data_IF_741593190840
#
_entry.id   IF_741593190840
#
_cell.length_a   1.000
_cell.length_b   1.000
_cell.length_c   1.000
_cell.angle_alpha   90.00
_cell.angle_beta   90.00
_cell.angle_gamma   90.00
#
_symmetry.space_group_name_H-M   'P 1'
#
loop_
_entity.id
_entity.type
_entity.pdbx_description
1 polymer ?
#
# COMPACT_ATOMS: atom_id res chain seq x y z
N UNK A 1 14.69 -23.88 5.19
CA UNK A 1 15.01 -24.26 7.20
C UNK A 1 14.11 -23.34 7.57
N UNK A 2 12.88 -24.03 8.76
CA UNK A 2 12.27 -23.31 9.33
C UNK A 2 12.72 -22.56 10.95
N UNK A 3 12.12 -21.62 11.01
CA UNK A 3 13.03 -20.30 11.21
C UNK A 3 11.52 -20.02 12.57
N UNK A 4 12.04 -19.48 13.16
CA UNK A 4 11.18 -18.32 14.73
C UNK A 4 11.18 -17.03 14.24
N UNK A 5 10.00 -16.53 13.78
CA UNK A 5 9.86 -15.07 13.35
C UNK A 5 8.70 -14.10 14.55
N UNK A 6 9.27 -12.91 14.71
CA UNK A 6 8.53 -12.58 15.37
C UNK A 6 7.98 -11.01 14.32
N UNK A 7 6.03 -11.48 14.09
CA UNK A 7 5.81 -9.90 13.65
C UNK A 7 5.42 -8.65 14.21
N UNK A 8 5.63 -7.79 14.26
CA UNK A 8 5.59 -6.72 14.85
C UNK A 8 4.86 -5.92 13.77
N UNK A 9 3.66 -5.58 14.53
CA UNK A 9 2.69 -4.52 13.66
C UNK A 9 1.77 -3.78 14.86
N UNK A 10 1.55 -2.37 14.52
CA UNK A 10 0.48 -1.40 15.36
C UNK A 10 -1.05 -1.39 14.56
N UNK A 11 -1.85 -2.00 14.29
CA UNK A 11 -2.73 -1.80 13.80
C UNK A 11 -3.81 -0.59 13.96
N UNK A 12 -4.38 -0.51 13.20
CA UNK A 12 -4.89 1.25 12.86
C UNK A 12 -6.21 1.00 13.44
N UNK A 13 -6.95 2.04 13.92
CA UNK A 13 -8.04 2.29 14.62
C UNK A 13 -9.33 1.58 13.50
N UNK A 14 -9.21 2.07 12.19
CA UNK A 14 -10.06 1.51 11.23
C UNK A 14 -9.10 0.88 10.33
N UNK A 15 -9.41 -0.68 10.38
CA UNK A 15 -8.83 -1.69 9.50
C UNK A 15 -8.43 -1.29 8.05
N UNK A 16 -6.83 -1.23 7.81
CA UNK A 16 -6.97 -1.21 6.10
C UNK A 16 -5.71 -2.21 5.97
N UNK A 17 -5.17 -2.26 4.11
CA UNK A 17 -4.89 -3.06 3.63
C UNK A 17 -3.57 -3.70 4.34
N UNK A 18 -2.87 -2.93 4.74
CA UNK A 18 -1.62 -3.09 5.69
C UNK A 18 -1.73 -4.45 6.57
N UNK A 19 -3.45 -4.36 7.60
CA UNK A 19 -3.54 -5.17 8.19
C UNK A 19 -3.36 -6.57 7.80
N UNK A 20 -4.49 -6.37 6.63
CA UNK A 20 -4.73 -7.50 6.18
C UNK A 20 -3.69 -8.52 5.49
N UNK A 21 -2.56 -7.58 5.12
CA UNK A 21 -1.06 -8.06 4.59
C UNK A 21 -0.66 -9.10 5.69
N UNK A 22 -0.46 -7.85 7.02
CA UNK A 22 0.05 -8.91 8.17
C UNK A 22 -0.36 -9.83 8.01
N UNK A 23 -1.99 -10.24 8.24
CA UNK A 23 -2.74 -11.59 8.61
C UNK A 23 -1.74 -13.01 7.63
N UNK A 24 -2.58 -12.18 6.19
CA UNK A 24 -2.29 -13.31 4.60
C UNK A 24 -0.64 -13.61 4.64
N UNK A 25 0.44 -12.54 4.95
CA UNK A 25 1.94 -13.00 5.45
C UNK A 25 1.89 -14.26 6.82
N UNK A 26 1.38 -13.39 7.95
CA UNK A 26 1.19 -14.58 9.01
C UNK A 26 1.14 -16.28 8.53
N UNK A 27 0.06 -15.98 7.84
CA UNK A 27 -0.63 -17.00 7.65
C UNK A 27 0.02 -18.34 6.52
N UNK A 28 0.51 -17.36 5.80
CA UNK A 28 1.56 -18.44 4.30
C UNK A 28 3.01 -18.25 5.15
N UNK A 29 3.52 -18.01 6.09
CA UNK A 29 4.70 -18.50 6.91
C UNK A 29 4.26 -19.70 7.54
N UNK A 30 2.88 -19.62 8.76
CA UNK A 30 2.67 -20.21 9.27
C UNK A 30 2.28 -22.22 8.55
N UNK A 31 1.63 -21.77 7.08
CA UNK A 31 1.31 -23.12 6.63
C UNK A 31 2.81 -23.49 6.27
N UNK A 32 3.80 -22.46 5.69
CA UNK A 32 4.92 -23.38 5.09
C UNK A 32 5.57 -24.13 6.24
N UNK A 33 5.32 -23.88 7.83
CA UNK A 33 5.80 -24.43 9.06
C UNK A 33 6.82 -23.71 9.48
N UNK A 34 6.66 -22.42 9.66
CA UNK A 34 7.47 -21.35 10.28
C UNK A 34 6.83 -21.77 11.40
N UNK A 35 7.34 -21.13 12.52
CA UNK A 35 7.00 -20.54 14.14
C UNK A 35 6.36 -19.26 14.04
N UNK A 36 5.43 -18.64 14.18
CA UNK A 36 5.39 -16.85 13.86
C UNK A 36 4.89 -16.78 15.23
N UNK A 37 5.04 -15.53 15.57
CA UNK A 37 4.66 -14.60 16.97
C UNK A 37 4.40 -13.93 16.81
N UNK A 38 3.35 -12.98 17.24
CA UNK A 38 2.96 -11.79 17.07
C UNK A 38 3.09 -10.96 18.68
N UNK A 39 3.41 -9.65 17.76
CA UNK A 39 3.58 -8.67 18.82
C UNK A 39 3.17 -7.61 18.81
N UNK A 40 1.80 -6.95 18.93
CA UNK A 40 0.97 -6.53 18.39
C UNK A 40 0.58 -5.12 19.08
N UNK A 41 0.03 -3.54 19.21
CA UNK A 41 -0.94 -2.65 19.77
C UNK A 41 -1.79 -2.29 18.52
N UNK A 42 -2.79 -1.50 19.03
CA UNK A 42 -4.09 -1.38 18.24
C UNK A 42 -4.25 0.14 19.01
N UNK A 43 -4.24 0.98 18.01
CA UNK A 43 -4.69 2.67 18.02
C UNK A 43 -5.98 2.74 18.56
N UNK A 44 -7.10 1.85 18.57
CA UNK A 44 -8.50 2.07 19.38
C UNK A 44 -8.07 1.88 20.54
N UNK A 45 -6.56 1.50 21.74
CA UNK A 45 -6.14 1.58 22.79
C UNK A 45 -6.00 3.09 23.30
N UNK A 46 -5.89 3.95 22.19
CA UNK A 46 -5.57 5.81 22.61
C UNK A 46 -6.95 6.29 23.10
N UNK A 47 -8.29 5.86 22.80
CA UNK A 47 -9.18 6.00 22.98
C UNK A 47 -10.09 5.38 24.55
N UNK A 48 -9.21 4.70 25.48
CA UNK A 48 -9.54 4.11 26.69
C UNK A 48 -8.06 4.63 27.60
N UNK A 49 -7.03 5.67 26.74
CA UNK A 49 -5.91 5.96 27.93
C UNK A 49 -6.39 7.26 28.74
N UNK A 50 -5.81 7.32 30.17
CA UNK A 50 -6.25 8.33 31.12
C UNK A 50 -5.25 9.13 30.72
N UNK A 51 -5.73 10.54 31.14
CA UNK A 51 -5.30 11.76 30.58
C UNK A 51 -3.57 11.99 31.02
N UNK A 52 -2.91 11.13 32.09
CA UNK A 52 -1.72 11.15 31.99
C UNK A 52 -1.14 9.93 31.06
N UNK A 53 -1.68 8.91 30.54
CA UNK A 53 -1.08 8.11 29.67
C UNK A 53 -1.13 9.13 28.51
N UNK A 54 -2.08 9.78 28.04
CA UNK A 54 -2.37 10.88 26.76
C UNK A 54 -1.22 12.05 27.10
N UNK A 55 -0.47 12.11 28.44
CA UNK A 55 0.49 13.01 28.18
C UNK A 55 1.86 12.63 27.96
N UNK A 56 2.03 11.34 28.09
CA UNK A 56 3.60 10.77 28.45
C UNK A 56 3.56 10.34 26.44
N UNK A 57 2.39 10.45 25.31
CA UNK A 57 1.81 9.83 24.30
C UNK A 57 3.22 9.98 23.63
N UNK A 58 3.35 11.62 23.31
CA UNK A 58 4.57 11.86 22.80
C UNK A 58 5.90 11.11 23.34
N UNK A 59 6.37 11.10 24.01
CA UNK A 59 7.33 10.35 24.52
C UNK A 59 7.28 8.91 23.98
N UNK A 60 6.46 8.03 24.32
CA UNK A 60 6.06 6.72 24.16
C UNK A 60 6.06 6.50 22.83
N UNK A 61 5.68 7.63 21.90
CA UNK A 61 5.36 7.11 20.36
C UNK A 61 7.01 7.06 20.16
N UNK A 62 7.94 8.52 20.24
CA UNK A 62 9.23 8.05 20.18
C UNK A 62 10.33 7.21 20.57
N UNK A 63 9.85 7.04 21.90
CA UNK A 63 10.76 5.03 22.16
C UNK A 63 9.68 4.74 23.38
N UNK A 64 9.22 3.90 23.36
CA UNK A 64 8.60 3.03 24.17
C UNK A 64 9.27 1.88 24.98
N UNK A 65 9.19 2.55 26.45
CA UNK A 65 10.56 1.20 27.10
C UNK A 65 9.83 0.13 27.37
N UNK A 66 8.23 -0.36 27.58
CA UNK A 66 7.86 -1.31 27.60
C UNK A 66 7.85 -2.36 25.95
N UNK A 67 7.96 -1.58 24.93
CA UNK A 67 8.03 -2.66 23.77
C UNK A 67 9.54 -3.26 23.99
N UNK A 68 10.51 -1.80 24.04
CA UNK A 68 11.68 -2.63 24.07
C UNK A 68 11.95 -3.42 24.76
N UNK A 69 11.48 -3.96 26.04
CA UNK A 69 12.08 -4.79 27.43
C UNK A 69 11.05 -6.29 26.75
N UNK A 70 9.57 -5.77 26.37
CA UNK A 70 8.62 -7.10 25.86
C UNK A 70 9.63 -7.34 24.59
N UNK A 71 9.59 -7.11 23.54
CA UNK A 71 10.76 -7.44 22.54
C UNK A 71 11.77 -8.13 22.74
N UNK A 72 12.90 -7.78 23.84
CA UNK A 72 13.42 -8.39 24.13
C UNK A 72 13.46 -9.91 24.77
N UNK A 73 12.33 -9.79 26.02
CA UNK A 73 12.10 -11.19 26.32
C UNK A 73 11.24 -11.94 25.54
N UNK A 74 11.12 -11.83 24.52
CA UNK A 74 9.97 -12.42 23.70
C UNK A 74 11.66 -12.92 22.52
N UNK A 75 11.49 -12.57 22.25
CA UNK A 75 13.31 -13.17 21.40
C UNK A 75 13.86 -14.24 22.01
N UNK A 76 14.56 -13.72 23.33
CA UNK A 76 15.00 -14.48 23.89
C UNK A 76 14.39 -15.91 24.52
N UNK A 77 13.22 -15.79 24.93
CA UNK A 77 12.18 -16.62 25.16
C UNK A 77 11.91 -17.84 23.84
N UNK A 78 11.69 -17.31 22.71
CA UNK A 78 10.95 -17.98 21.72
C UNK A 78 12.61 -18.16 20.45
N UNK A 79 13.55 -17.95 21.40
CA UNK A 79 14.83 -18.21 20.26
C UNK A 79 14.47 -17.09 18.67
N UNK A 80 14.18 -16.32 18.81
CA UNK A 80 13.57 -15.26 17.31
C UNK A 80 14.85 -15.60 16.47
N UNK A 81 14.29 -15.87 15.04
CA UNK A 81 15.47 -15.63 14.50
C UNK A 81 15.67 -14.25 13.72
N UNK A 82 14.11 -13.74 13.23
CA UNK A 82 14.38 -12.64 12.78
C UNK A 82 13.00 -11.84 13.36
N UNK A 83 13.38 -10.35 13.17
CA UNK A 83 11.89 -9.66 13.64
C UNK A 83 11.42 -8.56 12.30
N UNK A 84 10.39 -9.20 12.00
CA UNK A 84 9.85 -8.63 10.88
C UNK A 84 8.87 -7.75 11.16
N UNK A 85 9.11 -6.47 11.15
CA UNK A 85 8.09 -5.23 11.18
C UNK A 85 7.47 -4.44 10.31
N UNK A 86 5.86 -4.00 10.97
CA UNK A 86 5.15 -3.17 9.51
C UNK A 86 5.10 -2.06 9.93
N UNK A 87 4.11 -1.68 11.07
CA UNK A 87 4.01 -0.37 11.33
C UNK A 87 4.17 -0.16 12.92
N UNK A 88 4.67 0.75 13.21
CA UNK A 88 5.25 0.94 14.94
C UNK A 88 4.39 1.92 15.15
N UNK A 89 3.84 3.14 14.30
CA UNK A 89 3.04 4.25 14.93
C UNK A 89 1.61 3.82 15.53
N UNK A 90 1.28 4.54 16.47
CA UNK A 90 1.95 5.16 17.45
C UNK A 90 2.08 4.67 18.64
N UNK A 91 1.90 3.49 18.73
CA UNK A 91 2.18 2.83 20.26
C UNK A 91 3.44 1.52 20.27
N UNK A 92 3.78 1.39 19.57
CA UNK A 92 4.89 0.18 19.44
C UNK A 92 6.02 0.95 19.16
N UNK A 93 6.34 2.21 18.60
CA UNK A 93 7.25 2.57 18.74
C UNK A 93 8.63 2.20 18.10
N UNK A 94 9.47 3.18 17.38
CA UNK A 94 10.81 2.45 16.78
C UNK A 94 11.91 1.70 17.87
N UNK A 95 11.43 1.66 18.97
CA UNK A 95 12.10 0.98 19.93
C UNK A 95 12.35 -0.84 19.61
N UNK A 96 11.18 -1.02 18.68
CA UNK A 96 11.28 -2.34 18.28
C UNK A 96 12.87 -2.54 17.98
N UNK A 97 13.54 -1.68 17.06
CA UNK A 97 14.75 -1.84 16.35
C UNK A 97 15.96 -1.80 17.09
N UNK A 98 15.90 -0.95 18.21
CA UNK A 98 17.14 -0.68 19.25
C UNK A 98 16.91 -2.50 20.10
N UNK A 99 15.48 -2.95 20.54
CA UNK A 99 15.37 -4.36 21.21
C UNK A 99 16.28 -5.15 20.33
N UNK A 100 15.84 -5.17 18.98
CA UNK A 100 16.74 -6.18 18.01
C UNK A 100 17.95 -6.30 17.79
N UNK A 101 17.90 -5.27 17.74
CA UNK A 101 19.90 -5.01 17.27
C UNK A 101 20.76 -5.46 18.26
N UNK A 102 19.92 -5.04 19.78
CA UNK A 102 20.54 -4.95 21.03
C UNK A 102 21.12 -7.04 21.31
N UNK A 103 19.98 -7.42 20.70
CA UNK A 103 19.66 -9.25 21.01
C UNK A 103 20.24 -9.93 19.85
N UNK A 104 21.34 -8.81 18.75
CA UNK A 104 22.12 -9.28 17.86
C UNK A 104 21.21 -10.36 16.54
N UNK A 105 19.99 -10.04 16.90
CA UNK A 105 18.42 -10.23 15.95
C UNK A 105 18.49 -9.37 14.18
N UNK A 106 18.82 -10.17 13.38
CA UNK A 106 18.14 -9.20 11.97
C UNK A 106 16.54 -8.67 12.04
N UNK A 107 16.84 -7.22 11.72
CA UNK A 107 15.55 -6.66 11.48
C UNK A 107 15.34 -6.52 9.73
N UNK A 108 13.54 -6.65 9.61
CA UNK A 108 13.67 -6.39 8.35
C UNK A 108 12.03 -5.29 8.49
N UNK A 109 12.09 -4.12 8.04
CA UNK A 109 11.04 -3.16 8.09
C UNK A 109 9.86 -3.57 6.69
N UNK A 110 8.88 -4.32 6.51
CA UNK A 110 8.08 -3.97 5.05
C UNK A 110 7.75 -2.26 4.94
N UNK A 111 7.63 -1.64 4.29
CA UNK A 111 7.37 -0.38 3.67
C UNK A 111 6.57 0.49 3.18
N UNK A 112 5.38 0.00 3.92
CA UNK A 112 3.32 0.30 3.39
C UNK A 112 3.63 1.61 3.13
N UNK A 113 4.07 2.55 3.58
CA UNK A 113 4.04 4.26 3.48
C UNK A 113 5.58 4.78 3.48
N UNK A 114 5.26 6.16 3.14
CA UNK A 114 6.60 6.84 2.88
C UNK A 114 6.44 7.90 4.61
N UNK A 115 6.33 7.19 5.73
CA UNK A 115 6.59 7.97 6.93
C UNK A 115 8.12 8.10 6.43
N UNK A 116 8.92 7.30 6.61
CA UNK A 116 10.32 7.17 7.26
C UNK A 116 10.83 8.98 6.55
N UNK A 117 10.04 9.32 5.57
CA UNK A 117 10.64 10.66 4.03
C UNK A 117 9.33 11.50 4.44
N UNK A 118 8.58 11.33 4.72
CA UNK A 118 7.01 12.12 4.77
C UNK A 118 6.41 11.84 6.03
N UNK A 119 6.60 12.85 7.20
CA UNK A 119 5.61 13.12 8.36
C UNK A 119 3.91 12.38 8.39
N UNK A 120 3.48 12.81 7.07
CA UNK A 120 2.27 12.56 6.64
C UNK A 120 1.55 11.52 6.00
N UNK A 121 3.14 10.57 5.65
CA UNK A 121 3.09 9.53 5.02
C UNK A 121 2.47 9.11 3.53
N UNK A 122 2.16 10.07 2.86
CA UNK A 122 1.26 10.21 1.66
C UNK A 122 2.15 10.76 0.64
N UNK A 123 3.14 11.77 0.94
CA UNK A 123 3.84 12.45 -0.55
C UNK A 123 2.51 13.42 -1.09
N UNK A 124 1.77 13.89 -0.43
CA UNK A 124 0.49 14.82 -0.97
C UNK A 124 -0.15 15.46 0.48
N UNK A 125 -0.44 16.67 -0.80
CA UNK A 125 -0.72 18.14 0.34
C UNK A 125 -1.65 18.82 -0.83
N UNK A 126 -2.70 19.83 0.15
CA UNK A 126 -3.70 20.33 -0.75
C UNK A 126 -3.65 20.27 -2.60
N UNK A 127 -4.03 19.14 -2.48
CA UNK A 127 -4.74 18.55 -3.71
C UNK A 127 -3.72 18.25 -5.07
N UNK A 128 -2.25 18.07 -4.58
CA UNK A 128 -0.78 17.82 -5.49
C UNK A 128 -0.36 16.86 -4.41
N UNK A 129 0.93 16.24 -5.15
CA UNK A 129 2.01 15.32 -5.21
C UNK A 129 2.76 16.70 -4.44
N UNK A 130 3.59 16.10 -3.14
CA UNK A 130 4.54 16.97 -2.45
C UNK A 130 5.61 16.45 -1.63
N UNK A 131 7.22 16.41 -2.15
CA UNK A 131 7.84 15.88 -1.48
C UNK A 131 9.07 16.59 -0.93
N UNK A 132 8.43 17.96 -0.79
CA UNK A 132 8.98 19.07 0.24
C UNK A 132 10.01 18.67 1.71
N UNK A 133 9.30 17.82 2.36
CA UNK A 133 10.23 16.91 3.46
C UNK A 133 11.55 16.31 3.04
N UNK A 134 11.24 15.85 2.04
CA UNK A 134 12.50 15.13 1.19
C UNK A 134 13.73 16.60 1.02
N UNK A 135 13.45 17.43 0.20
CA UNK A 135 14.16 18.32 -0.80
C UNK A 135 14.76 19.58 0.00
N UNK A 136 13.58 19.87 1.22
CA UNK A 136 13.95 20.55 2.42
C UNK A 136 13.68 20.70 3.30
N UNK A 137 13.58 19.02 4.18
CA UNK A 137 13.76 19.05 5.06
C UNK A 137 12.54 18.66 6.01
N UNK A 138 12.62 18.25 7.11
CA UNK A 138 10.65 17.98 8.04
C UNK A 138 10.51 18.81 8.70
N UNK A 139 10.85 19.93 8.28
CA UNK A 139 10.34 21.21 9.47
C UNK A 139 9.24 21.91 8.19
N UNK A 140 8.97 21.50 6.93
CA UNK A 140 8.14 21.36 6.19
C UNK A 140 6.95 20.97 6.77
N UNK A 141 6.39 19.74 7.18
CA UNK A 141 5.67 18.97 8.13
C UNK A 141 5.08 20.09 8.46
N UNK A 142 5.92 20.40 9.68
CA UNK A 142 5.27 21.19 10.87
C UNK A 142 4.34 22.28 9.90
N UNK A 143 5.05 22.85 9.27
CA UNK A 143 4.55 24.48 8.61
C UNK A 143 3.03 24.32 7.84
N UNK A 144 3.05 22.94 7.31
CA UNK A 144 1.61 22.43 6.87
C UNK A 144 0.45 21.58 8.10
N UNK A 145 1.33 21.12 9.17
CA UNK A 145 0.23 20.70 10.02
C UNK A 145 -0.10 18.87 9.11
N UNK A 146 0.86 18.72 8.27
CA UNK A 146 0.71 17.08 7.63
C UNK A 146 0.16 16.30 7.89
N UNK A 147 0.47 16.16 9.10
CA UNK A 147 -0.51 14.55 10.42
C UNK A 147 -1.72 14.95 10.50
N UNK A 148 -2.71 14.67 10.19
CA UNK A 148 -4.16 14.63 10.77
C UNK A 148 -4.52 16.19 10.90
N UNK A 149 -3.85 17.12 10.12
CA UNK A 149 -4.33 18.54 10.44
C UNK A 149 -3.92 19.13 11.44
N UNK A 150 -3.24 17.95 12.62
CA UNK A 150 -2.87 18.86 13.75
C UNK A 150 -1.12 19.06 14.02
N UNK A 151 -1.08 20.59 14.57
CA UNK A 151 0.14 20.74 14.40
C UNK A 151 1.34 20.02 15.61
N UNK A 152 0.55 19.83 16.80
CA UNK A 152 1.36 18.84 17.98
C UNK A 152 1.04 17.33 17.02
N UNK A 153 0.58 17.13 16.87
CA UNK A 153 0.60 16.02 16.37
C UNK A 153 1.78 15.29 14.92
N UNK A 154 2.09 16.50 14.29
CA UNK A 154 2.84 16.14 13.14
C UNK A 154 4.17 16.82 13.81
N UNK A 155 4.51 17.61 14.97
CA UNK A 155 5.91 17.61 15.58
C UNK A 155 6.21 16.46 16.55
N UNK A 156 5.62 16.11 17.16
CA UNK A 156 5.17 14.16 17.41
C UNK A 156 6.09 13.46 16.05
N UNK A 157 5.37 12.98 15.08
CA UNK A 157 6.12 13.09 14.07
C UNK A 157 7.36 13.20 13.51
N UNK A 158 7.55 14.52 13.49
CA UNK A 158 8.69 15.04 12.94
C UNK A 158 9.80 14.87 13.85
N UNK A 159 9.17 14.94 15.02
CA UNK A 159 10.69 14.74 16.32
C UNK A 159 11.08 13.31 16.28
N UNK A 160 10.06 12.24 15.95
CA UNK A 160 10.15 10.89 16.18
C UNK A 160 11.30 10.47 14.91
N UNK A 161 10.73 11.00 13.55
CA UNK A 161 11.41 10.62 12.28
C UNK A 161 13.33 11.06 12.90
N UNK A 162 13.44 12.53 12.82
CA UNK A 162 14.41 12.95 12.78
C UNK A 162 15.61 12.65 14.11
N UNK A 163 14.75 12.31 15.26
CA UNK A 163 15.84 11.46 16.59
C UNK A 163 16.49 10.22 15.54
N UNK A 164 15.33 9.46 15.12
CA UNK A 164 15.88 8.18 14.42
C UNK A 164 16.79 8.05 13.09
N UNK A 165 16.61 9.06 12.64
CA UNK A 165 17.52 9.55 11.42
C UNK A 165 19.20 9.83 12.12
N UNK A 166 18.88 10.67 13.39
CA UNK A 166 20.04 11.03 14.31
C UNK A 166 21.18 10.06 15.27
N UNK A 167 19.78 9.37 15.30
CA UNK A 167 20.74 7.69 15.88
C UNK A 167 21.19 6.95 14.88
N UNK A 168 20.72 7.60 13.49
CA UNK A 168 21.27 6.06 12.29
C UNK A 168 20.49 4.97 12.62
N UNK A 169 20.10 4.47 13.49
CA UNK A 169 18.87 2.91 13.40
C UNK A 169 18.51 2.70 11.86
N UNK A 170 18.32 3.49 11.07
CA UNK A 170 17.54 3.22 10.26
C UNK A 170 18.68 2.96 9.21
N UNK A 171 19.83 3.44 9.07
CA UNK A 171 21.06 2.53 8.61
C UNK A 171 20.85 1.15 8.90
N UNK A 172 21.14 0.72 9.94
CA UNK A 172 20.93 -0.93 10.45
C UNK A 172 20.23 -1.87 10.44
N UNK A 173 18.78 -0.95 10.03
CA UNK A 173 17.92 -2.19 9.88
C UNK A 173 18.02 -2.66 8.31
N UNK A 174 16.94 -4.08 8.02
CA UNK A 174 16.86 -3.97 6.98
C UNK A 174 15.47 -3.48 5.91
N UNK A 175 14.54 -3.65 4.72
CA UNK A 175 13.62 -2.73 4.12
C UNK A 175 13.54 -3.50 3.15
N UNK A 176 11.99 -4.17 2.90
CA UNK A 176 11.13 -4.63 2.08
C UNK A 176 9.93 -3.64 1.48
N UNK A 177 10.49 -3.15 0.62
CA UNK A 177 9.60 -2.13 -0.48
C UNK A 177 8.88 -2.94 -1.38
N UNK A 178 7.72 -2.93 -1.23
CA UNK A 178 6.68 -3.13 -2.10
C UNK A 178 6.59 -3.31 -3.81
N UNK A 179 7.42 -2.28 -4.39
CA UNK A 179 7.91 -1.82 -5.98
C UNK A 179 9.46 -1.35 -5.94
N UNK A 180 9.70 -1.34 -7.02
CA UNK A 180 10.81 -0.54 -6.95
C UNK A 180 10.87 1.00 -6.80
N UNK A 181 9.79 1.38 -7.16
CA UNK A 181 9.28 3.25 -7.02
C UNK A 181 9.24 2.99 -5.68
N UNK A 182 9.17 2.41 -4.44
CA UNK A 182 9.27 2.50 -3.16
C UNK A 182 10.73 2.03 -2.65
N UNK A 183 10.99 1.59 -3.47
CA UNK A 183 12.54 1.46 -2.90
C UNK A 183 13.64 2.60 -3.55
N UNK A 184 13.42 3.31 -4.78
CA UNK A 184 14.17 4.44 -5.40
C UNK A 184 13.64 5.31 -4.24
N UNK A 185 12.02 5.53 -3.70
CA UNK A 185 11.96 6.63 -3.02
C UNK A 185 12.47 6.71 -1.63
N UNK A 186 12.83 5.30 -1.17
CA UNK A 186 13.59 5.03 -0.01
C UNK A 186 14.79 5.61 0.29
N UNK A 187 15.60 4.97 -0.95
CA UNK A 187 16.69 5.42 -1.09
C UNK A 187 17.56 6.60 -1.18
N UNK A 188 16.30 7.65 -0.71
CA UNK A 188 16.52 9.21 -1.07
C UNK A 188 17.05 9.66 0.43
N UNK A 189 16.82 8.82 1.68
CA UNK A 189 17.48 8.88 3.10
C UNK A 189 18.83 8.00 2.83
N UNK A 190 19.24 8.58 2.37
CA UNK A 190 21.00 8.43 2.25
C UNK A 190 21.71 7.82 3.48
N UNK A 191 21.43 7.66 4.51
CA UNK A 191 21.77 6.61 5.38
C UNK A 191 21.42 4.80 4.78
N UNK A 192 20.77 5.11 4.71
CA UNK A 192 19.92 3.52 4.25
C UNK A 192 20.77 3.26 2.68
N UNK A 193 21.42 1.75 2.99
CA UNK A 193 22.57 1.36 1.65
C UNK A 193 21.26 0.76 1.13
N UNK A 194 21.62 0.47 -0.18
CA UNK A 194 20.64 -0.09 -1.35
C UNK A 194 20.64 -1.94 -1.11
N UNK A 195 22.29 -2.26 -0.87
CA UNK A 195 22.31 -4.10 -0.19
C UNK A 195 21.15 -4.33 0.73
N UNK A 196 20.41 -3.14 1.97
CA UNK A 196 19.56 -3.75 3.15
C UNK A 196 18.64 -3.54 2.44
N UNK A 197 18.23 -2.98 0.88
CA UNK A 197 16.82 -2.80 0.45
C UNK A 197 16.19 -3.72 0.26
N UNK A 198 15.52 -5.04 -0.07
CA UNK A 198 14.86 -5.29 -1.19
C UNK A 198 13.20 -5.43 -1.73
N UNK A 199 12.64 -5.94 -2.65
CA UNK A 199 11.83 -6.15 -3.34
C UNK A 199 11.07 -6.88 -3.04
N UNK A 200 9.84 -6.90 -2.69
CA UNK A 200 8.94 -7.87 -2.09
C UNK A 200 7.48 -7.54 -2.42
N UNK A 201 6.79 -7.18 -3.73
CA UNK A 201 5.59 -7.46 -3.59
C UNK A 201 4.93 -7.35 -2.46
N UNK A 202 3.61 -7.39 -2.38
CA UNK A 202 2.20 -8.11 -1.72
C UNK A 202 1.95 -8.84 -2.30
N UNK A 203 0.91 -10.10 -2.02
CA UNK A 203 0.51 -11.18 -2.48
C UNK A 203 -1.03 -11.29 -2.46
N UNK A 204 -1.97 -11.59 -3.99
CA UNK A 204 -3.17 -11.92 -3.48
C UNK A 204 -3.08 -13.56 -4.09
N UNK A 205 -4.26 -14.32 -2.43
CA UNK A 205 -4.03 -15.65 -2.89
C UNK A 205 -5.07 -15.87 -4.45
N UNK A 206 -4.90 -17.31 -4.74
CA UNK A 206 -4.84 -17.55 -6.43
C UNK A 206 -6.22 -17.97 -6.17
N UNK A 207 -6.95 -17.02 -7.65
CA UNK A 207 -7.93 -17.15 -7.92
C UNK A 207 -8.52 -17.76 -9.07
N UNK A 208 -9.62 -18.99 -8.82
CA UNK A 208 -9.68 -19.71 -10.20
C UNK A 208 -11.07 -19.15 -10.93
N UNK A 209 -11.44 -17.82 -11.21
CA UNK A 209 -12.03 -17.00 -11.84
C UNK A 209 -11.59 -16.42 -12.33
N UNK A 210 -10.74 -16.56 -13.47
CA UNK A 210 -10.19 -16.87 -14.92
C UNK A 210 -11.68 -16.21 -15.98
N UNK A 211 -12.01 -15.66 -16.51
CA UNK A 211 -12.98 -15.20 -17.51
C UNK A 211 -12.22 -14.60 -18.97
N UNK A 212 -12.55 -16.01 -19.53
CA UNK A 212 -11.95 -15.69 -20.99
C UNK A 212 -12.81 -14.27 -21.77
N UNK A 213 -11.92 -13.53 -22.90
CA UNK A 213 -12.44 -12.32 -23.04
C UNK A 213 -14.20 -12.98 -23.68
N UNK A 214 -14.39 -13.70 -24.56
CA UNK A 214 -15.76 -13.79 -25.53
C UNK A 214 -16.81 -14.22 -24.15
N UNK A 215 -16.54 -14.47 -22.92
CA UNK A 215 -17.57 -14.23 -21.96
C UNK A 215 -17.18 -12.73 -20.75
N UNK A 216 -16.52 -12.34 -21.25
CA UNK A 216 -16.25 -10.83 -20.60
C UNK A 216 -17.54 -9.67 -21.29
N UNK A 217 -17.63 -8.81 -20.56
CA UNK A 217 -19.26 -7.98 -20.34
C UNK A 217 -18.43 -6.67 -20.83
N UNK A 218 -18.90 -6.01 -21.87
CA UNK A 218 -18.51 -4.60 -22.71
C UNK A 218 -18.83 -3.73 -21.61
N UNK A 219 -17.56 -3.67 -20.56
CA UNK A 219 -18.07 -2.42 -19.34
C UNK A 219 -16.06 -2.82 -19.00
N UNK A 220 -16.33 -1.55 -18.39
CA UNK A 220 -14.93 -1.26 -17.41
C UNK A 220 -15.70 -0.88 -16.04
N UNK A 221 -14.54 -0.92 -15.30
CA UNK A 221 -14.90 -1.18 -13.42
C UNK A 221 -13.95 0.04 -12.68
N UNK A 222 -14.83 0.60 -12.16
CA UNK A 222 -13.45 0.87 -10.73
C UNK A 222 -14.20 0.36 -9.44
N UNK A 223 -13.02 0.08 -8.84
CA UNK A 223 -12.85 -0.62 -7.02
C UNK A 223 -12.11 0.17 -6.15
N UNK A 224 -13.07 0.83 -5.59
CA UNK A 224 -12.47 1.98 -4.48
C UNK A 224 -12.70 2.62 -3.82
N UNK A 225 -12.85 3.31 -2.84
CA UNK A 225 -13.18 4.83 -1.93
C UNK A 225 -13.40 5.71 -3.26
N UNK A 226 -14.79 5.88 -3.28
CA UNK A 226 -15.12 7.35 -3.84
C UNK A 226 -14.24 8.82 -3.18
N UNK A 227 -13.10 8.98 -3.63
CA UNK A 227 -12.53 10.57 -3.23
C UNK A 227 -11.80 11.15 -4.15
N UNK A 228 -11.33 12.19 -4.02
CA UNK A 228 -10.27 12.64 -4.85
C UNK A 228 -9.14 12.49 -5.00
N UNK A 229 -8.57 11.31 -3.64
CA UNK A 229 -7.18 10.82 -4.28
C UNK A 229 -7.58 9.39 -4.36
N UNK A 230 -8.73 8.91 -4.96
CA UNK A 230 -8.76 7.79 -6.05
C UNK A 230 -9.12 8.31 -7.00
N UNK A 231 -9.78 9.66 -7.77
CA UNK A 231 -9.81 10.08 -8.60
C UNK A 231 -11.17 9.87 -9.63
N UNK A 232 -11.88 9.71 -8.82
CA UNK A 232 -12.83 9.29 -8.91
C UNK A 232 -13.88 10.13 -10.22
N UNK A 233 -13.42 11.70 -9.65
CA UNK A 233 -13.92 12.90 -10.37
C UNK A 233 -13.62 13.03 -11.63
N UNK A 234 -11.84 12.76 -12.17
CA UNK A 234 -11.40 12.84 -13.39
C UNK A 234 -12.19 11.64 -14.09
N UNK A 235 -12.42 10.04 -13.61
CA UNK A 235 -12.82 9.45 -14.26
C UNK A 235 -14.13 9.82 -15.19
N UNK A 236 -14.98 10.14 -14.43
CA UNK A 236 -16.59 10.27 -14.30
C UNK A 236 -16.55 11.76 -15.08
N UNK A 237 -15.46 12.87 -15.30
CA UNK A 237 -15.14 13.75 -16.12
C UNK A 237 -14.97 13.31 -17.54
N UNK A 238 -13.93 12.14 -17.78
CA UNK A 238 -13.66 11.52 -19.04
C UNK A 238 -14.58 10.30 -19.61
N UNK A 239 -15.84 9.84 -18.74
CA UNK A 239 -16.26 9.29 -19.39
C UNK A 239 -18.02 11.07 -20.04
N UNK A 240 -18.14 11.83 -19.28
CA UNK A 240 -18.44 13.22 -19.48
C UNK A 240 -18.14 13.32 -21.26
N UNK A 241 -16.84 13.72 -21.06
CA UNK A 241 -16.38 13.60 -22.23
C UNK A 241 -16.75 12.69 -23.84
N UNK A 242 -16.45 11.55 -23.41
CA UNK A 242 -16.90 10.77 -24.65
C UNK A 242 -18.10 11.14 -24.70
N UNK A 243 -19.08 11.54 -24.04
CA UNK A 243 -20.86 11.07 -24.38
C UNK A 243 -20.99 9.99 -24.56
N UNK A 244 -22.79 9.78 -25.58
CA UNK A 244 -23.42 8.90 -25.80
C UNK A 244 -22.53 7.51 -25.99
N UNK A 245 -20.93 7.68 -26.41
CA UNK A 245 -20.11 6.48 -27.08
C UNK A 245 -19.27 6.01 -25.47
N UNK A 246 -19.74 6.46 -24.43
CA UNK A 246 -18.93 6.05 -23.37
C UNK A 246 -19.10 5.13 -22.89
N UNK A 247 -18.10 4.10 -22.69
CA UNK A 247 -19.19 2.48 -22.46
C UNK A 247 -19.36 2.10 -20.93
N UNK A 248 -20.03 1.56 -21.00
CA UNK A 248 -20.84 0.93 -19.68
C UNK A 248 -19.75 1.36 -18.57
N UNK A 249 -19.76 1.88 -17.41
CA UNK A 249 -18.79 2.02 -16.03
C UNK A 249 -19.31 1.53 -15.15
N UNK A 250 -18.90 0.39 -14.37
CA UNK A 250 -19.48 0.04 -12.99
C UNK A 250 -18.81 0.99 -12.35
N UNK A 251 -18.90 0.95 -10.83
CA UNK A 251 -18.25 1.65 -9.76
C UNK A 251 -18.66 1.08 -8.36
N UNK A 252 -17.80 0.20 -7.77
CA UNK A 252 -17.94 -0.24 -6.71
C UNK A 252 -16.92 0.15 -5.43
N UNK A 253 -17.95 0.66 -4.64
CA UNK A 253 -17.32 1.21 -3.18
C UNK A 253 -17.90 2.63 -2.87
N UNK A 254 -18.12 3.19 -1.68
CA UNK A 254 -18.84 4.42 -1.00
C UNK A 254 -17.38 5.64 -0.78
N UNK A 255 -17.76 6.53 -0.26
CA UNK A 255 -16.87 7.62 -0.01
C UNK A 255 -17.32 9.03 0.21
N UNK A 256 -17.01 9.67 0.71
CA UNK A 256 -16.94 11.67 0.70
C UNK A 256 -17.56 12.16 -0.52
N UNK A 257 -17.07 11.35 -1.53
CA UNK A 257 -17.70 12.19 -3.15
C UNK A 257 -19.09 11.16 -3.49
N UNK A 258 -19.40 10.34 -2.83
CA UNK A 258 -20.60 9.21 -3.48
C UNK A 258 -21.75 10.15 -4.10
N UNK A 259 -22.32 11.12 -3.07
CA UNK A 259 -23.27 12.02 -3.44
C UNK A 259 -23.16 12.58 -4.78
N UNK A 260 -21.92 13.48 -4.95
CA UNK A 260 -21.19 14.24 -6.05
C UNK A 260 -21.35 13.60 -7.13
N UNK A 261 -20.91 12.18 -7.47
CA UNK A 261 -20.46 11.16 -7.92
C UNK A 261 -21.95 11.01 -8.92
N UNK A 262 -23.22 10.53 -8.09
CA UNK A 262 -24.50 10.37 -8.72
C UNK A 262 -25.10 11.26 -9.56
N UNK A 263 -25.11 12.92 -8.23
CA UNK A 263 -25.65 13.99 -9.59
C UNK A 263 -24.86 14.01 -10.13
N UNK A 264 -23.32 14.01 -10.64
CA UNK A 264 -23.14 14.17 -11.66
C UNK A 264 -23.16 13.23 -12.76
N UNK A 265 -23.41 12.24 -12.64
CA UNK A 265 -23.37 11.05 -13.61
C UNK A 265 -25.10 11.16 -13.98
N UNK A 266 -25.73 11.37 -12.78
CA UNK A 266 -27.35 12.20 -13.63
C UNK A 266 -27.79 12.65 -14.45
N UNK A 267 -26.95 14.33 -14.09
CA UNK A 267 -27.23 15.44 -14.87
C UNK A 267 -26.30 15.26 -16.16
N UNK A 268 -25.67 14.71 -16.52
CA UNK A 268 -24.45 13.82 -17.09
C UNK A 268 -24.78 13.29 -18.26
N UNK A 269 -26.24 12.02 -17.73
CA UNK A 269 -26.50 10.94 -18.52
C UNK A 269 -25.67 10.33 -18.72
N UNK A 270 -24.63 10.10 -17.69
CA UNK A 270 -23.47 9.21 -18.12
C UNK A 270 -23.84 7.46 -17.61
N UNK A 271 -23.64 6.68 -18.95
CA UNK A 271 -23.53 5.33 -18.90
C UNK A 271 -23.04 4.50 -17.33
N UNK A 272 -23.04 4.50 -16.66
CA UNK A 272 -22.19 4.60 -15.27
C UNK A 272 -23.59 4.21 -14.11
N UNK A 273 -23.17 2.85 -13.88
CA UNK A 273 -24.18 2.43 -12.64
C UNK A 273 -23.17 1.68 -10.92
N UNK A 274 -23.67 2.56 -9.73
CA UNK A 274 -23.11 2.29 -8.87
C UNK A 274 -23.54 1.49 -7.94
N UNK A 275 -22.28 0.40 -7.92
CA UNK A 275 -23.19 -0.44 -6.99
C UNK A 275 -22.92 -0.42 -5.38
N UNK A 276 -22.25 0.51 -5.03
CA UNK A 276 -21.87 1.15 -3.32
C UNK A 276 -20.91 -0.34 -2.54
N UNK A 277 -21.16 -0.20 -1.29
CA UNK A 277 -20.07 -0.70 -0.95
C UNK A 277 -20.79 -2.69 -0.92
N UNK A 278 -19.84 -3.52 -1.72
CA UNK A 278 -19.86 -4.94 -2.02
C UNK A 278 -18.58 -5.55 -1.46
N UNK A 279 -19.14 -6.67 -0.98
CA UNK A 279 -18.02 -7.93 -0.66
C UNK A 279 -16.90 -8.04 -1.65
N UNK A 280 -15.61 -7.92 -0.91
CA UNK A 280 -14.98 -7.90 -1.92
C UNK A 280 -14.52 -9.26 -3.11
N UNK A 281 -15.22 -10.76 -2.73
CA UNK A 281 -15.52 -11.86 -3.54
C UNK A 281 -16.42 -11.18 -5.14
N UNK A 282 -17.32 -10.06 -4.66
CA UNK A 282 -18.14 -9.85 -5.38
C UNK A 282 -17.52 -8.65 -6.38
N UNK A 283 -16.84 -7.89 -6.02
CA UNK A 283 -16.03 -6.90 -6.87
C UNK A 283 -14.91 -7.77 -7.70
N UNK A 284 -14.47 -8.70 -7.13
CA UNK A 284 -13.48 -9.73 -7.75
C UNK A 284 -14.21 -10.03 -8.82
N UNK A 285 -15.81 -10.63 -8.65
CA UNK A 285 -16.28 -11.40 -10.03
C UNK A 285 -16.88 -10.26 -10.58
N UNK A 286 -17.01 -8.88 -10.69
CA UNK A 286 -17.04 -7.88 -11.13
C UNK A 286 -16.07 -7.41 -12.26
N UNK A 287 -14.84 -7.68 -11.88
CA UNK A 287 -13.99 -7.09 -12.01
C UNK A 287 -13.23 -8.03 -13.54
N UNK A 288 -13.25 -9.49 -12.80
CA UNK A 288 -13.11 -10.26 -13.62
C UNK A 288 -14.03 -10.95 -14.87
N UNK A 289 -15.35 -10.19 -14.68
CA UNK A 289 -15.90 -9.91 -16.11
C UNK A 289 -16.28 -8.66 -16.76
N UNK A 290 -15.18 -7.66 -16.46
CA UNK A 290 -14.80 -6.50 -17.12
C UNK A 290 -13.49 -6.65 -18.09
N UNK A 291 -13.69 -5.38 -19.08
CA UNK A 291 -12.69 -5.67 -20.00
C UNK A 291 -11.49 -4.83 -19.44
N UNK A 292 -11.71 -4.09 -18.75
CA UNK A 292 -10.19 -3.67 -17.49
C UNK A 292 -11.10 -2.86 -16.30
N UNK A 293 -9.73 -2.82 -14.83
CA UNK A 293 -9.99 -1.90 -14.10
C UNK A 293 -9.51 -0.82 -14.65
N UNK A 294 -10.13 0.67 -14.07
CA UNK A 294 -10.17 1.26 -14.45
C UNK A 294 -9.30 2.04 -12.34
N UNK A 295 -8.25 2.79 -12.81
CA UNK A 295 -7.52 3.17 -11.08
C UNK A 295 -7.17 4.75 -11.53
N UNK A 296 -7.52 5.80 -11.54
CA UNK A 296 -7.37 7.02 -11.89
C UNK A 296 -6.65 7.95 -10.88
N UNK A 297 -6.04 7.03 -9.71
CA UNK A 297 -5.48 7.55 -8.40
C UNK A 297 -4.47 8.62 -8.78
N UNK A 298 -4.80 9.57 -7.84
CA UNK A 298 -3.97 10.88 -7.58
C UNK A 298 -2.47 11.18 -6.44
N UNK A 299 -2.55 10.42 -6.09
CA UNK A 299 -1.43 10.05 -5.18
C UNK A 299 -0.56 9.02 -5.26
N UNK A 300 0.29 8.96 -4.89
CA UNK A 300 1.39 7.30 -4.15
C UNK A 300 1.02 6.74 -3.51
N UNK A 301 0.32 6.11 -4.00
CA UNK A 301 -0.17 4.64 -2.86
C UNK A 301 1.13 3.66 -2.65
N UNK A 302 0.50 3.54 -1.54
CA UNK A 302 1.70 1.80 -0.65
C UNK A 302 1.96 1.26 -2.00
N UNK A 303 0.71 0.10 -2.01
CA UNK A 303 0.35 -0.51 -2.74
C UNK A 303 -0.89 -0.76 -3.32
N UNK A 304 -1.16 -0.82 -4.55
CA UNK A 304 -2.85 -0.75 -5.34
C UNK A 304 -2.91 -2.08 -5.23
N UNK A 305 -3.38 -2.58 -4.59
CA UNK A 305 -3.98 -4.29 -4.03
C UNK A 305 -5.23 -4.42 -5.38
N UNK A 306 -5.74 -3.54 -5.72
CA UNK A 306 -6.63 -3.60 -6.67
C UNK A 306 -6.48 -3.97 -8.17
N UNK A 307 -4.85 -3.53 -8.54
CA UNK A 307 -4.52 -3.95 -9.65
C UNK A 307 -3.78 -5.22 -9.44
N UNK A 308 -3.26 -5.54 -8.86
CA UNK A 308 -2.91 -7.17 -8.31
C UNK A 308 -3.90 -7.88 -8.39
N UNK A 309 -5.17 -7.51 -7.41
CA UNK A 309 -6.49 -8.23 -7.74
C UNK A 309 -6.79 -8.35 -9.00
N UNK A 310 -7.13 -7.32 -9.82
CA UNK A 310 -6.99 -7.13 -11.26
C UNK A 310 -6.35 -8.59 -12.00
N UNK A 311 -5.31 -8.42 -11.77
CA UNK A 311 -4.65 -9.11 -12.20
C UNK A 311 -4.31 -10.60 -11.97
N UNK A 312 -4.75 -11.02 -10.99
CA UNK A 312 -4.83 -12.36 -10.46
C UNK A 312 -6.22 -13.03 -11.19
N UNK A 313 -7.57 -11.99 -11.78
CA UNK A 313 -8.31 -12.84 -12.17
C UNK A 313 -8.54 -12.48 -14.34
N UNK A 314 -6.71 -12.20 -14.54
CA UNK A 314 -6.56 -12.02 -16.16
C UNK A 314 -7.32 -10.40 -16.42
N UNK A 315 -7.49 -9.56 -15.70
CA UNK A 315 -8.41 -8.36 -16.02
C UNK A 315 -7.16 -7.27 -16.19
N UNK A 316 -7.22 -6.67 -17.37
CA UNK A 316 -5.64 -5.78 -17.56
C UNK A 316 -6.19 -4.19 -16.90
N UNK A 317 -5.34 -3.34 -16.35
CA UNK A 317 -5.33 -2.40 -15.82
C UNK A 317 -5.47 -0.43 -16.56
N UNK A 318 -6.26 0.31 -16.38
CA UNK A 318 -5.89 1.60 -17.27
C UNK A 318 -5.53 1.89 -15.59
N UNK A 319 -4.48 2.55 -15.68
CA UNK A 319 -4.27 3.50 -14.48
C UNK A 319 -3.33 4.58 -14.79
N UNK A 320 -3.70 5.81 -13.78
CA UNK A 320 -2.82 6.99 -13.34
C UNK A 320 -0.84 6.57 -14.19
N UNK A 321 -0.39 7.55 -14.75
CA UNK A 321 1.20 6.88 -15.19
C UNK A 321 1.64 7.54 -13.56
N UNK A 322 1.62 6.98 -12.67
CA UNK A 322 1.83 7.92 -11.18
C UNK A 322 2.48 6.80 -10.04
N UNK A 323 3.18 7.16 -9.51
CA UNK A 323 3.73 6.14 -8.44
C UNK A 323 3.63 4.88 -8.58
N UNK A 324 3.26 4.09 -7.58
CA UNK A 324 2.84 2.57 -7.30
C UNK A 324 1.77 2.09 -8.60
N UNK A 325 1.73 2.74 -8.89
CA UNK A 325 0.34 2.15 -10.06
C UNK A 325 1.20 2.68 -10.81
N UNK A 326 1.82 3.38 -11.32
CA UNK A 326 2.31 3.52 -12.81
C UNK A 326 3.88 2.53 -13.29
N UNK A 327 4.09 1.98 -11.71
CA UNK A 327 5.31 1.16 -11.90
C UNK A 327 4.89 -0.21 -11.97
N UNK A 328 3.75 -0.54 -11.73
CA UNK A 328 3.55 -1.63 -11.79
C UNK A 328 2.54 -2.37 -13.06
N UNK A 329 1.87 -1.66 -13.08
CA UNK A 329 1.38 -1.50 -14.94
C UNK A 329 2.24 -1.59 -15.98
N UNK A 330 2.44 -2.16 -17.05
CA UNK A 330 3.30 -2.35 -17.96
C UNK A 330 2.47 -1.99 -19.20
N UNK A 331 3.14 -0.89 -20.18
CA UNK A 331 2.26 0.26 -20.75
C UNK A 331 1.80 -1.21 -22.19
N UNK A 332 1.05 -0.89 -22.45
CA UNK A 332 0.18 -1.50 -23.45
C UNK A 332 0.65 -3.53 -23.66
N UNK A 333 0.84 -3.41 -22.69
CA UNK A 333 1.49 -5.65 -21.74
C UNK A 333 0.28 -5.78 -20.96
N UNK A 334 0.27 -5.18 -19.97
CA UNK A 334 -0.58 -5.56 -18.78
C UNK A 334 -1.46 -4.07 -18.86
N UNK A 335 -1.92 -3.36 -19.50
CA UNK A 335 -2.85 -2.45 -19.34
C UNK A 335 -2.47 -1.43 -20.05
N UNK A 336 -2.52 0.07 -19.94
CA UNK A 336 -2.35 1.05 -20.07
C UNK A 336 -2.49 2.23 -19.24
N UNK A 337 -1.89 3.59 -19.36
CA UNK A 337 -1.39 4.56 -18.48
C UNK A 337 -1.68 5.65 -19.11
N UNK A 338 -2.11 6.55 -18.58
CA UNK A 338 -2.72 8.04 -19.02
C UNK A 338 -2.14 9.00 -17.79
N UNK A 339 -1.80 10.07 -18.10
CA UNK A 339 -1.18 11.07 -17.14
C UNK A 339 -2.15 11.55 -16.69
N UNK A 340 -1.78 12.00 -15.13
CA UNK A 340 -2.22 11.76 -14.09
C UNK A 340 -3.21 13.13 -13.68
N UNK A 341 -4.18 13.19 -13.49
CA UNK A 341 -5.06 14.18 -13.06
C UNK A 341 -5.58 14.80 -14.31
N UNK A 342 -5.13 14.24 -15.45
CA UNK A 342 -6.04 14.65 -16.88
C UNK A 342 -6.77 13.34 -17.45
N UNK A 343 -8.04 14.02 -17.17
CA UNK A 343 -9.41 13.52 -18.19
C UNK A 343 -9.50 13.55 -19.31
N UNK A 344 -8.95 14.20 -20.28
CA UNK A 344 -8.85 13.87 -21.78
C UNK A 344 -7.96 12.99 -22.11
N UNK A 345 -6.54 12.94 -21.24
CA UNK A 345 -5.56 11.92 -20.97
C UNK A 345 -6.30 9.98 -21.19
N UNK A 346 -6.83 10.31 -20.22
CA UNK A 346 -7.98 8.78 -19.68
C UNK A 346 -9.05 8.80 -20.83
N UNK A 347 -9.06 9.47 -21.20
CA UNK A 347 -10.33 9.64 -23.02
C UNK A 347 -9.44 8.90 -23.67
N UNK A 348 -8.66 9.71 -24.37
CA UNK A 348 -8.05 9.08 -25.39
C UNK A 348 -7.22 7.55 -24.92
N UNK A 349 -6.73 7.25 -23.82
CA UNK A 349 -6.69 5.77 -23.62
C UNK A 349 -7.15 5.30 -23.44
N UNK A 350 -8.87 5.15 -23.04
CA UNK A 350 -9.98 3.81 -22.98
C UNK A 350 -10.24 4.28 -24.50
N UNK A 351 -9.88 4.87 -25.95
CA UNK A 351 -10.11 4.58 -26.89
C UNK A 351 -9.22 4.00 -27.51
N UNK A 352 -8.16 3.99 -27.18
CA UNK A 352 -6.97 3.11 -27.59
C UNK A 352 -7.11 1.95 -27.21
N UNK A 353 -7.31 1.37 -26.08
CA UNK A 353 -7.45 0.57 -25.44
C UNK A 353 -8.74 -0.64 -26.16
N UNK A 354 -9.71 -0.15 -26.50
CA UNK A 354 -10.90 -0.17 -27.38
C UNK A 354 -10.50 -0.76 -28.34
N UNK A 355 -9.40 -0.46 -29.30
CA UNK A 355 -8.42 -1.18 -30.31
C UNK A 355 -7.41 -2.04 -30.31
N UNK A 356 -7.24 -2.21 -28.86
CA UNK A 356 -6.14 -3.15 -28.76
C UNK A 356 -6.68 -4.61 -28.65
N UNK A 357 -5.77 -5.66 -28.97
CA UNK A 357 -5.96 -6.72 -28.45
C UNK A 357 -5.87 -7.47 -27.14
N UNK A 358 -6.86 -7.68 -26.63
CA UNK A 358 -7.60 -7.27 -25.22
C UNK A 358 -7.48 -8.87 -24.61
N UNK A 359 -7.37 -9.85 -24.97
CA UNK A 359 -6.86 -11.53 -25.19
C UNK A 359 -5.37 -11.42 -24.75
N UNK A 360 -4.84 -10.61 -25.43
CA UNK A 360 -2.93 -10.48 -25.32
C UNK A 360 -2.47 -9.96 -24.02
N UNK A 361 -3.55 -8.48 -23.73
CA UNK A 361 -3.41 -7.86 -22.56
C UNK A 361 -3.72 -9.10 -21.02
N UNK A 362 -4.95 -9.64 -21.02
CA UNK A 362 -5.36 -10.49 -20.39
C UNK A 362 -4.25 -11.90 -20.26
N UNK A 363 -4.11 -12.04 -20.65
CA UNK A 363 -2.91 -13.09 -20.67
C UNK A 363 -1.41 -12.37 -20.42
N UNK A 364 -1.30 -11.77 -20.55
CA UNK A 364 0.26 -11.08 -20.07
C UNK A 364 -0.10 -10.38 -18.60
N UNK A 365 -1.90 -9.76 -18.17
CA UNK A 365 -1.60 -9.27 -16.63
C UNK A 365 -1.67 -10.57 -15.71
N UNK A 366 -2.67 -11.91 -16.25
CA UNK A 366 -2.60 -12.85 -15.54
C UNK A 366 -1.21 -13.34 -15.59
N UNK A 367 -0.02 -13.79 -16.18
CA UNK A 367 0.80 -13.75 -16.56
C UNK A 367 2.33 -13.41 -15.52
N UNK A 368 2.04 -11.78 -15.38
CA UNK A 368 2.58 -11.42 -14.25
C UNK A 368 2.20 -11.51 -13.17
N UNK A 369 0.94 -11.77 -12.85
CA UNK A 369 0.59 -11.73 -11.09
C UNK A 369 1.00 -13.54 -10.65
N UNK A 370 1.29 -14.49 -11.75
CA UNK A 370 1.62 -15.95 -11.35
C UNK A 370 3.39 -15.90 -11.18
N UNK A 371 3.53 -14.60 -11.98
CA UNK A 371 5.36 -14.14 -11.82
C UNK A 371 5.57 -13.81 -10.49
N UNK A 372 4.63 -12.65 -10.25
CA UNK A 372 5.41 -11.73 -8.88
C UNK A 372 4.49 -11.53 -7.94
N UNK A 373 3.19 -11.82 -8.16
CA UNK A 373 2.28 -11.82 -6.90
C UNK A 373 1.57 -12.60 -6.36
N UNK A 374 1.75 -14.02 -6.80
CA UNK A 374 1.13 -15.45 -6.57
C UNK A 374 2.15 -15.80 -5.00
N UNK A 375 0.92 -16.51 -4.25
CA UNK A 375 1.49 -16.36 -3.09
C UNK A 375 2.44 -17.56 -2.44
N UNK A 376 2.83 -18.62 -3.53
CA UNK A 376 4.12 -19.78 -3.66
C UNK A 376 5.65 -18.74 -3.84
N UNK A 377 5.12 -17.51 -4.98
CA UNK A 377 6.17 -16.89 -5.45
C UNK A 377 6.68 -16.06 -4.57
N UNK A 378 6.30 -15.28 -3.57
CA UNK A 378 6.34 -13.91 -2.80
C UNK A 378 6.48 -15.25 -1.33
N UNK A 379 6.40 -16.15 -1.22
CA UNK A 379 7.10 -17.09 0.12
C UNK A 379 8.89 -17.26 -0.38
N UNK A 380 8.67 -17.79 -1.94
CA UNK A 380 10.24 -17.84 -2.70
C UNK A 380 10.98 -16.62 -2.21
N UNK A 381 10.61 -15.39 -1.97
CA UNK A 381 11.18 -14.14 -2.18
C UNK A 381 11.68 -13.91 -0.63
N UNK A 382 10.37 -14.31 0.29
CA UNK A 382 10.69 -14.05 1.69
C UNK A 382 12.14 -14.80 1.98
N UNK A 383 11.66 -16.30 1.77
CA UNK A 383 12.91 -17.25 2.44
C UNK A 383 14.15 -16.77 1.58
N UNK A 384 14.17 -15.73 0.37
CA UNK A 384 15.68 -15.50 0.01
C UNK A 384 16.29 -14.10 1.14
N UNK A 385 15.09 -13.27 0.83
CA UNK A 385 15.01 -12.49 1.76
C UNK A 385 15.93 -12.58 3.00
N UNK A 386 15.10 -13.26 4.09
CA UNK A 386 15.59 -13.61 5.16
C UNK A 386 16.53 -14.65 5.49
N UNK A 387 17.27 -15.20 4.54
CA UNK A 387 18.30 -16.04 4.53
C UNK A 387 19.47 -14.74 4.02
N UNK A 388 19.58 -13.88 3.59
CA UNK A 388 20.60 -12.64 3.14
C UNK A 388 20.75 -11.88 3.89
N UNK A 389 19.63 -11.27 4.76
CA UNK A 389 19.91 -10.51 5.96
C UNK A 389 20.12 -11.59 7.20
N UNK A 390 20.13 -12.56 7.41
CA UNK A 390 21.51 -13.34 8.59
C UNK A 390 22.59 -13.43 8.07
N UNK A 391 23.11 -13.18 6.90
CA UNK A 391 24.56 -13.27 6.17
C UNK A 391 25.09 -11.90 6.77
N UNK A 392 24.56 -11.10 6.39
CA UNK A 392 24.86 -9.38 7.15
C UNK A 392 24.63 -8.89 8.74
N UNK A 393 24.77 -9.93 9.42
CA UNK A 393 24.89 -10.02 10.83
C UNK A 393 26.15 -10.09 10.99
#
# INVERSE_FOLDING_TARGET
>A
KKQNILIVHNYYQIPGGEDTVVANEKKMLEDHGHKVILYTRNNSELKEMSKLQKLKLPFTTIFNPRTYKDIKRIIRKENIDVVHVHNTLNLVSPAVYYAALSCKVPVVQTVHNFRLLCPGATFYRDGHICEDCVHHGLKCAIKHNCYRGSKAQTLVCVVNTWIHRMTGVYGKINYICLTEFNKQKLLELKQIKEDKVFVKPNFVESNETFIPEEQRKDQFVFAGRLDKLKGIDILLKAWKQMGAKAPKLIVCGTGPMEKWCKEFAKSNKLNVEFKGCVPNAEVLKIVASSKALVLPTQWYEGFPMSIVEAFSVGTPVICSDLGNAGSIVEEKITGFKFQYNESDSLKCVIKEFESYDIKLLQQSAYGKYRRYFDQNRNYEMFQTIYREIKKNL
#
